data_IF_378949520698
#
_entry.id   IF_378949520698
#
_cell.length_a   1.000
_cell.length_b   1.000
_cell.length_c   1.000
_cell.angle_alpha   90.00
_cell.angle_beta   90.00
_cell.angle_gamma   90.00
#
_symmetry.space_group_name_H-M   'P 1'
#
loop_
_entity.id
_entity.type
_entity.pdbx_description
1 polymer ?
#
# COMPACT_ATOMS: atom_id res chain seq x y z
N UNK A 1 -18.20 -20.37 5.63
CA UNK A 1 -18.32 -19.19 6.14
C UNK A 1 -18.08 -19.38 8.07
N UNK A 2 -16.64 -18.66 8.51
CA UNK A 2 -15.71 -19.00 9.21
C UNK A 2 -16.93 -17.94 10.27
N UNK A 3 -17.95 -18.67 11.84
CA UNK A 3 -18.04 -17.43 12.20
C UNK A 3 -17.08 -16.36 13.39
N UNK A 4 -16.79 -15.30 12.98
CA UNK A 4 -15.51 -14.39 13.85
C UNK A 4 -16.24 -13.89 15.26
N UNK A 5 -16.13 -14.53 16.24
CA UNK A 5 -16.99 -13.72 17.76
C UNK A 5 -16.75 -12.24 17.35
N UNK A 6 -17.21 -11.78 17.82
CA UNK A 6 -17.23 -10.27 18.29
C UNK A 6 -15.83 -9.45 19.41
N UNK A 7 -15.78 -10.98 20.12
CA UNK A 7 -14.06 -10.09 20.87
C UNK A 7 -13.24 -10.75 20.21
N UNK A 8 -12.81 -11.38 18.70
CA UNK A 8 -11.49 -11.00 18.42
C UNK A 8 -11.42 -9.67 17.39
N UNK A 9 -10.22 -9.39 18.47
CA UNK A 9 -9.82 -7.92 18.30
C UNK A 9 -9.03 -7.90 17.29
N UNK A 10 -7.75 -8.82 17.38
CA UNK A 10 -6.61 -9.24 16.56
C UNK A 10 -7.01 -9.78 15.32
N UNK A 11 -7.81 -10.10 15.03
CA UNK A 11 -8.72 -11.07 13.67
C UNK A 11 -7.60 -12.19 13.23
N UNK A 12 -7.19 -12.73 14.44
CA UNK A 12 -6.73 -13.91 13.83
C UNK A 12 -6.71 -14.91 12.79
N UNK A 13 -8.04 -15.32 12.42
CA UNK A 13 -8.45 -15.76 11.09
C UNK A 13 -7.83 -14.77 9.71
N UNK A 14 -7.30 -13.37 9.98
CA UNK A 14 -6.68 -12.94 8.99
C UNK A 14 -5.40 -13.75 8.37
N UNK A 15 -4.41 -14.13 9.41
CA UNK A 15 -3.10 -14.44 9.45
C UNK A 15 -2.83 -15.85 9.58
N UNK A 16 -4.10 -16.61 8.96
CA UNK A 16 -4.19 -18.18 9.37
C UNK A 16 -2.79 -18.63 8.47
N UNK A 17 -2.06 -19.45 9.40
CA UNK A 17 -0.66 -20.27 8.25
C UNK A 17 0.36 -19.07 8.18
N UNK A 18 0.28 -18.04 8.43
CA UNK A 18 1.53 -16.58 8.10
C UNK A 18 2.38 -17.10 9.24
N UNK A 19 3.90 -16.81 8.19
CA UNK A 19 4.87 -16.50 8.77
C UNK A 19 4.71 -14.90 9.72
N UNK A 20 5.33 -14.86 10.75
CA UNK A 20 5.44 -13.83 11.25
C UNK A 20 6.79 -13.27 11.23
N UNK A 21 7.19 -11.94 11.30
CA UNK A 21 8.91 -11.28 10.76
C UNK A 21 8.96 -10.22 11.58
N UNK A 22 10.12 -10.01 11.90
CA UNK A 22 11.09 -8.82 12.38
C UNK A 22 10.44 -9.12 14.60
N UNK A 23 11.11 -8.13 14.96
CA UNK A 23 10.91 -7.99 16.63
C UNK A 23 9.31 -7.83 16.57
N UNK A 24 8.36 -7.23 16.18
CA UNK A 24 7.17 -7.21 16.27
C UNK A 24 5.80 -7.96 16.18
N UNK A 25 6.44 -8.71 15.13
CA UNK A 25 5.76 -10.67 14.99
C UNK A 25 4.69 -9.72 13.83
N UNK A 26 5.25 -8.96 12.72
CA UNK A 26 4.64 -8.48 11.16
C UNK A 26 4.07 -9.65 10.64
N UNK A 27 2.89 -10.02 10.23
CA UNK A 27 2.58 -10.96 9.14
C UNK A 27 3.98 -10.76 7.88
N UNK A 28 4.39 -11.57 7.31
CA UNK A 28 5.60 -11.86 6.27
C UNK A 28 4.25 -12.01 4.44
N UNK A 29 4.40 -11.31 3.91
CA UNK A 29 3.89 -11.28 2.36
C UNK A 29 4.93 -11.64 1.82
N UNK A 30 4.61 -12.85 0.94
CA UNK A 30 5.25 -13.75 0.13
C UNK A 30 5.89 -12.89 -0.85
N UNK A 31 6.87 -13.05 -1.60
CA UNK A 31 7.55 -12.81 -2.88
C UNK A 31 6.75 -13.08 -3.72
N UNK A 32 6.74 -11.64 -4.39
CA UNK A 32 5.58 -11.43 -5.94
C UNK A 32 7.02 -10.71 -6.99
N UNK A 33 6.50 -10.97 -7.79
CA UNK A 33 6.76 -10.58 -9.37
C UNK A 33 5.93 -9.92 -9.75
N UNK A 34 4.82 -9.74 -9.95
CA UNK A 34 3.81 -9.43 -10.23
C UNK A 34 3.57 -7.56 -11.06
N UNK A 35 4.00 -7.44 -12.42
CA UNK A 35 3.84 -6.42 -13.15
C UNK A 35 3.00 -5.76 -13.36
N UNK A 36 2.73 -4.85 -12.53
CA UNK A 36 1.21 -3.79 -12.51
C UNK A 36 0.49 -4.17 -13.61
N UNK A 37 -0.48 -3.48 -13.17
CA UNK A 37 -2.17 -3.23 -14.21
C UNK A 37 -1.65 -1.71 -15.15
N UNK A 38 -2.21 -1.64 -16.49
CA UNK A 38 -2.25 -0.46 -17.14
C UNK A 38 -2.30 0.56 -16.52
N UNK A 39 -3.33 1.13 -15.42
CA UNK A 39 -3.58 2.01 -14.16
C UNK A 39 -4.11 1.37 -12.67
N UNK A 40 -3.66 2.93 -11.67
CA UNK A 40 -4.43 2.40 -10.72
C UNK A 40 -5.54 3.11 -10.49
N UNK A 41 -6.95 2.36 -9.37
CA UNK A 41 -7.98 3.09 -8.78
C UNK A 41 -7.76 3.05 -7.44
N UNK A 42 -8.45 3.76 -6.64
CA UNK A 42 -8.41 3.49 -5.08
C UNK A 42 -9.53 2.38 -5.04
N UNK A 43 -9.98 2.33 -3.64
CA UNK A 43 -10.56 1.30 -2.97
C UNK A 43 -12.12 1.44 -2.93
N UNK A 44 -11.88 2.98 -2.88
CA UNK A 44 -13.32 3.98 -2.66
C UNK A 44 -13.81 3.88 -4.50
N UNK A 45 -13.08 4.19 -5.23
CA UNK A 45 -13.32 4.56 -6.43
C UNK A 45 -13.52 3.09 -7.63
N UNK A 46 -13.09 2.05 -6.49
CA UNK A 46 -13.22 0.64 -7.11
C UNK A 46 -15.04 0.20 -7.60
N UNK A 47 -15.75 0.68 -6.59
CA UNK A 47 -17.40 0.53 -6.85
C UNK A 47 -17.67 1.15 -7.63
N UNK A 48 -16.82 2.32 -8.69
CA UNK A 48 -17.75 2.88 -8.92
C UNK A 48 -18.30 2.05 -10.78
N UNK A 49 -19.49 2.20 -10.96
CA UNK A 49 -20.24 1.83 -12.29
C UNK A 49 -19.45 2.20 -12.99
N UNK A 50 -18.74 3.14 -13.25
CA UNK A 50 -17.99 3.53 -14.13
C UNK A 50 -16.57 2.77 -14.76
N UNK A 51 -15.85 2.13 -13.62
CA UNK A 51 -14.85 1.16 -14.05
C UNK A 51 -15.41 -0.48 -14.82
N UNK A 52 -14.44 -0.04 -15.65
CA UNK A 52 -15.49 -1.61 -16.78
C UNK A 52 -13.80 -2.37 -16.68
N UNK A 53 -12.86 -2.15 -17.05
CA UNK A 53 -11.67 -2.88 -17.51
C UNK A 53 -11.09 -3.40 -16.01
N UNK A 54 -11.79 -3.82 -15.24
CA UNK A 54 -11.48 -3.93 -13.84
C UNK A 54 -9.55 -5.33 -14.09
N UNK A 55 -9.64 -6.05 -14.74
CA UNK A 55 -8.68 -7.13 -15.37
C UNK A 55 -7.42 -6.33 -15.24
N UNK A 56 -7.25 -5.04 -15.67
CA UNK A 56 -5.97 -3.46 -16.44
C UNK A 56 -5.93 -2.91 -15.60
N UNK A 57 -6.59 -3.09 -14.03
CA UNK A 57 -6.11 -2.09 -12.71
C UNK A 57 -5.73 -2.66 -11.84
N UNK A 58 -5.24 -2.11 -11.16
CA UNK A 58 -4.86 -2.19 -9.60
C UNK A 58 -5.36 -1.23 -8.58
N UNK A 59 -6.05 -1.75 -7.53
CA UNK A 59 -6.45 -1.53 -6.44
C UNK A 59 -5.30 -0.80 -5.79
N UNK A 60 -5.64 0.36 -5.14
CA UNK A 60 -4.91 1.05 -4.07
C UNK A 60 -5.58 1.65 -2.92
N UNK A 61 -5.03 2.06 -1.69
CA UNK A 61 -6.03 2.23 -0.35
C UNK A 61 -4.90 3.61 -0.40
N UNK A 62 -4.26 4.44 -1.08
CA UNK A 62 -3.84 5.67 -0.93
C UNK A 62 -4.72 6.64 -0.83
N UNK A 63 -5.94 6.62 0.12
CA UNK A 63 -6.60 7.24 0.52
C UNK A 63 -6.84 7.50 1.78
N UNK A 64 -7.75 8.34 2.55
CA UNK A 64 -7.96 8.75 3.85
C UNK A 64 -8.66 7.17 4.69
N UNK A 65 -7.97 6.64 5.91
CA UNK A 65 -8.48 5.58 6.85
C UNK A 65 -9.75 5.29 6.42
N UNK A 66 -10.60 6.02 6.71
CA UNK A 66 -12.26 6.70 7.12
C UNK A 66 -12.70 5.51 5.49
N UNK A 67 -12.19 5.64 4.48
CA UNK A 67 -12.80 5.57 3.00
C UNK A 67 -12.53 3.79 2.81
N UNK A 68 -11.84 2.93 3.66
CA UNK A 68 -11.67 1.71 3.67
C UNK A 68 -11.33 1.11 5.01
N UNK A 69 -11.68 1.71 6.06
CA UNK A 69 -11.94 1.22 7.64
C UNK A 69 -13.17 0.30 7.27
N UNK A 70 -13.97 -0.12 6.73
CA UNK A 70 -15.09 -0.85 6.16
C UNK A 70 -13.99 -2.18 6.23
N UNK A 71 -13.16 -2.70 5.12
CA UNK A 71 -12.66 -3.73 4.89
C UNK A 71 -12.09 -4.14 6.12
N UNK A 72 -11.47 -3.64 6.94
CA UNK A 72 -11.03 -4.01 8.61
C UNK A 72 -11.99 -4.34 8.94
N UNK A 73 -12.98 -3.68 8.98
CA UNK A 73 -14.42 -4.34 9.87
C UNK A 73 -15.03 -5.88 9.30
N UNK A 74 -15.17 -6.09 8.32
CA UNK A 74 -15.64 -6.74 7.29
C UNK A 74 -14.72 -7.52 6.27
N UNK A 75 -13.99 -7.89 6.39
CA UNK A 75 -12.43 -7.89 5.18
C UNK A 75 -13.86 -9.07 4.34
N UNK A 76 -14.18 -10.44 4.64
CA UNK A 76 -14.85 -11.53 3.95
C UNK A 76 -15.56 -10.62 2.77
N UNK A 77 -16.09 -9.50 2.61
CA UNK A 77 -17.67 -9.19 1.88
C UNK A 77 -16.85 -8.55 1.07
N UNK A 78 -15.34 -8.22 1.13
CA UNK A 78 -14.72 -7.57 -0.12
C UNK A 78 -14.09 -8.42 -1.03
N UNK A 79 -13.82 -9.47 -0.59
CA UNK A 79 -12.99 -10.55 -1.63
C UNK A 79 -13.15 -10.68 -2.67
N UNK A 80 -14.14 -11.07 -2.97
CA UNK A 80 -14.83 -11.03 -4.36
C UNK A 80 -14.78 -9.76 -5.56
N UNK A 81 -15.22 -9.05 -4.72
CA UNK A 81 -14.98 -7.80 -5.10
C UNK A 81 -13.60 -7.63 -6.09
N UNK A 82 -12.24 -7.75 -5.12
CA UNK A 82 -10.89 -7.34 -4.96
C UNK A 82 -10.10 -8.35 -6.19
N UNK A 83 -11.26 -9.55 -6.07
CA UNK A 83 -10.90 -10.89 -6.93
C UNK A 83 -10.84 -10.08 -8.51
N UNK A 84 -11.66 -9.55 -8.88
CA UNK A 84 -12.28 -9.25 -10.02
C UNK A 84 -10.93 -8.07 -10.31
N UNK A 85 -9.87 -7.35 -9.82
CA UNK A 85 -8.97 -6.68 -10.85
C UNK A 85 -7.60 -7.18 -10.99
N UNK A 86 -6.56 -6.77 -11.71
CA UNK A 86 -5.58 -7.30 -12.30
C UNK A 86 -5.13 -8.03 -10.82
N UNK A 87 -4.39 -6.40 -9.66
CA UNK A 87 -3.51 -6.84 -8.56
C UNK A 87 -4.50 -5.86 -7.49
N UNK A 88 -3.62 -5.85 -6.48
CA UNK A 88 -4.51 -5.34 -5.18
C UNK A 88 -3.20 -4.44 -4.85
N UNK A 89 -2.73 -3.68 -4.54
CA UNK A 89 -1.98 -3.03 -3.59
C UNK A 89 -1.77 -2.80 -2.41
N UNK A 90 -1.01 -3.22 -1.29
CA UNK A 90 -1.34 -4.10 -0.19
C UNK A 90 -1.46 -2.60 0.54
N UNK A 91 -3.35 -2.43 1.56
CA UNK A 91 -3.98 -1.91 2.43
C UNK A 91 -2.90 -0.79 3.14
N UNK A 92 -3.27 0.94 3.17
CA UNK A 92 -2.50 1.34 3.58
C UNK A 92 -3.00 2.50 4.93
N UNK A 93 -3.36 1.65 5.93
CA UNK A 93 -3.46 2.50 6.93
C UNK A 93 -2.51 3.53 7.72
N UNK A 94 -2.93 4.53 8.12
CA UNK A 94 -2.01 5.57 8.25
C UNK A 94 -0.76 5.02 9.16
N UNK A 95 0.71 5.74 8.47
CA UNK A 95 1.75 5.95 9.61
C UNK A 95 2.47 7.05 9.58
N UNK A 96 2.00 7.97 10.36
CA UNK A 96 2.57 8.98 10.71
C UNK A 96 3.47 9.05 11.85
N UNK A 97 4.95 9.74 11.57
CA UNK A 97 5.48 9.54 12.33
C UNK A 97 6.20 11.29 12.49
N UNK A 98 6.97 11.55 13.85
CA UNK A 98 7.22 12.75 13.92
C UNK A 98 6.80 13.60 15.04
N UNK A 99 7.42 14.61 14.96
CA UNK A 99 6.70 15.42 16.45
C UNK A 99 4.74 15.12 16.78
N UNK A 100 4.19 15.58 15.91
CA UNK A 100 3.07 15.48 15.81
C UNK A 100 2.24 13.98 15.27
N UNK A 101 2.87 12.88 14.91
CA UNK A 101 2.36 11.96 14.70
C UNK A 101 1.99 10.98 15.95
N UNK A 102 1.42 9.55 15.05
CA UNK A 102 0.94 8.62 15.84
C UNK A 102 2.22 8.03 17.31
N UNK A 103 1.53 7.45 18.23
CA UNK A 103 2.48 6.59 18.99
C UNK A 103 3.03 5.79 18.48
N UNK A 104 4.04 4.82 18.49
CA UNK A 104 4.94 3.75 18.07
C UNK A 104 3.82 2.85 18.15
N UNK A 105 2.79 2.31 19.17
CA UNK A 105 2.24 1.44 19.28
C UNK A 105 0.88 1.83 18.11
N UNK A 106 0.30 2.56 17.70
CA UNK A 106 -0.14 2.57 17.22
C UNK A 106 0.28 2.43 14.86
N UNK A 107 1.24 3.25 14.91
CA UNK A 107 2.00 2.62 13.95
C UNK A 107 2.27 1.72 13.94
N UNK A 108 2.91 0.49 14.79
CA UNK A 108 2.72 -0.65 14.56
C UNK A 108 1.76 -2.00 14.31
N UNK A 109 0.75 -0.95 15.28
CA UNK A 109 -0.81 -1.30 15.14
C UNK A 109 -1.43 -1.45 13.68
N UNK A 110 -1.09 -0.17 12.83
CA UNK A 110 -1.40 -0.02 11.36
C UNK A 110 -0.78 -0.74 10.89
N UNK A 111 0.53 -0.88 10.60
CA UNK A 111 1.51 -1.78 10.07
C UNK A 111 0.89 -3.27 10.16
N UNK A 112 0.64 -3.74 11.26
CA UNK A 112 0.02 -5.22 11.62
C UNK A 112 -1.27 -5.84 10.73
N UNK A 113 -2.09 -4.34 10.48
CA UNK A 113 -3.31 -4.72 10.11
C UNK A 113 -3.34 -4.46 9.07
N UNK A 114 -2.24 -3.76 7.51
CA UNK A 114 -1.95 -3.47 6.43
C UNK A 114 -1.76 -5.22 6.11
N UNK A 115 -0.41 -5.50 6.76
CA UNK A 115 -0.03 -6.99 6.64
C UNK A 115 -1.12 -7.69 6.49
N UNK A 116 -1.98 -8.02 7.79
CA UNK A 116 -3.23 -8.98 7.62
C UNK A 116 -3.97 -9.48 6.95
N UNK A 117 -4.38 -7.96 6.32
CA UNK A 117 -5.33 -8.04 5.46
C UNK A 117 -4.95 -8.74 3.87
N UNK A 118 -3.75 -8.29 3.59
CA UNK A 118 -2.81 -8.24 2.09
C UNK A 118 -2.83 -10.19 2.93
N UNK A 119 -2.37 -10.31 3.70
CA UNK A 119 -2.42 -12.21 3.90
C UNK A 119 -3.57 -12.86 3.61
N UNK A 120 -4.45 -11.98 4.02
CA UNK A 120 -5.94 -12.73 4.14
C UNK A 120 -6.14 -12.65 2.60
N UNK A 121 -6.05 -11.41 1.64
CA UNK A 121 -6.36 -11.44 0.28
C UNK A 121 -5.79 -12.91 -0.35
N UNK A 122 -4.04 -12.71 0.31
CA UNK A 122 -3.57 -13.77 -0.88
C UNK A 122 -4.01 -14.86 -0.64
N UNK A 123 -4.54 -15.49 0.59
CA UNK A 123 -5.55 -17.13 0.98
C UNK A 123 -6.68 -16.82 0.41
N UNK A 124 -6.88 -15.91 -0.78
CA UNK A 124 -8.59 -15.76 -0.96
C UNK A 124 -8.25 -15.56 -2.48
N UNK A 125 -6.68 -15.59 -3.08
CA UNK A 125 -6.31 -16.08 -4.88
C UNK A 125 -6.15 -14.96 -4.79
N UNK A 126 -6.49 -13.84 -4.76
CA UNK A 126 -6.05 -12.08 -4.52
C UNK A 126 -4.68 -11.90 -5.05
N UNK A 127 -3.94 -11.63 -6.27
CA UNK A 127 -2.56 -11.16 -6.42
C UNK A 127 -2.65 -9.71 -5.25
N UNK A 128 -1.65 -9.96 -4.69
CA UNK A 128 -0.90 -9.07 -3.55
C UNK A 128 0.33 -8.38 -3.92
N UNK A 129 0.28 -6.87 -4.41
CA UNK A 129 1.35 -6.11 -4.26
C UNK A 129 1.60 -5.47 -2.77
N UNK A 130 2.94 -6.00 -2.28
CA UNK A 130 3.22 -5.28 -0.99
C UNK A 130 3.38 -3.72 -1.12
N UNK A 131 3.08 -2.93 -0.89
CA UNK A 131 3.23 -1.37 -0.29
C UNK A 131 3.69 -1.53 0.88
N UNK A 132 5.08 -0.29 0.15
CA UNK A 132 5.98 0.14 1.69
C UNK A 132 6.05 1.29 1.66
N UNK A 133 6.03 1.79 3.31
CA UNK A 133 5.92 3.09 3.88
C UNK A 133 7.49 3.81 4.03
N UNK A 134 7.73 4.90 3.08
CA UNK A 134 8.98 5.07 3.11
C UNK A 134 8.90 6.02 4.13
N UNK A 135 9.83 5.55 5.28
CA UNK A 135 9.80 6.58 6.67
C UNK A 135 11.66 6.94 7.06
N UNK A 136 11.52 7.78 7.91
CA UNK A 136 12.72 8.55 8.13
C UNK A 136 13.68 7.60 8.86
N UNK A 137 14.53 7.49 9.08
CA UNK A 137 16.14 6.53 9.79
C UNK A 137 15.45 5.92 10.81
N UNK A 138 14.89 6.93 12.34
CA UNK A 138 14.60 6.05 13.62
C UNK A 138 13.36 4.70 13.33
N UNK A 139 12.90 4.75 11.96
CA UNK A 139 11.91 3.38 11.73
C UNK A 139 12.35 2.44 11.24
N UNK A 140 13.67 2.22 10.92
CA UNK A 140 14.09 1.37 9.77
C UNK A 140 14.56 -0.06 10.21
N UNK A 141 14.55 -0.14 11.62
CA UNK A 141 14.37 -1.29 12.49
C UNK A 141 12.86 -2.04 12.50
N UNK A 142 11.73 -1.63 12.13
CA UNK A 142 10.85 -1.85 12.15
C UNK A 142 9.69 -1.64 10.78
N UNK A 143 10.14 -0.53 10.12
CA UNK A 143 9.12 -0.43 8.77
C UNK A 143 9.59 -1.18 7.51
N UNK A 144 10.27 -2.40 7.48
CA UNK A 144 10.72 -2.85 6.53
C UNK A 144 10.31 -4.74 6.75
N UNK A 145 9.96 -4.54 8.11
CA UNK A 145 9.63 -5.90 8.64
C UNK A 145 8.51 -6.42 8.14
N UNK A 146 8.50 -7.86 7.48
CA UNK A 146 6.86 -9.00 7.00
C UNK A 146 7.45 -8.54 5.61
N UNK A 147 8.02 -7.46 4.78
CA UNK A 147 8.19 -7.37 3.04
C UNK A 147 9.38 -8.37 2.98
N UNK A 148 9.69 -8.91 1.74
CA UNK A 148 10.82 -10.01 1.36
C UNK A 148 11.28 -8.91 0.45
N UNK A 149 12.70 -9.83 -0.20
CA UNK A 149 13.68 -8.93 -0.49
C UNK A 149 13.08 -9.06 -2.39
N UNK A 150 13.99 -9.00 -3.29
CA UNK A 150 13.44 -9.00 -4.84
C UNK A 150 12.36 -9.05 -5.04
N UNK A 151 10.97 -8.18 -4.17
CA UNK A 151 9.77 -8.40 -4.64
C UNK A 151 9.28 -7.19 -5.70
N UNK A 152 8.43 -6.51 -6.33
CA UNK A 152 7.76 -6.17 -6.77
C UNK A 152 6.98 -5.39 -5.55
N UNK A 153 7.39 -3.95 -5.31
CA UNK A 153 6.92 -3.60 -4.33
C UNK A 153 6.13 -1.83 -4.63
N UNK A 154 5.06 -1.65 -3.78
CA UNK A 154 4.76 -0.01 -4.01
C UNK A 154 4.62 0.72 -2.91
N UNK A 155 4.55 1.73 -3.23
CA UNK A 155 4.80 3.03 -2.32
C UNK A 155 3.63 4.50 -2.50
N UNK A 156 3.68 5.42 -2.10
CA UNK A 156 2.85 6.69 -2.36
C UNK A 156 3.42 7.68 -1.87
N UNK A 157 3.71 8.90 -2.80
CA UNK A 157 3.98 9.97 -2.86
C UNK A 157 3.28 10.94 -1.89
N UNK A 158 2.27 10.82 -2.31
CA UNK A 158 0.57 11.52 -1.71
C UNK A 158 1.35 12.50 -0.04
N UNK A 159 0.89 13.96 0.07
CA UNK A 159 1.47 14.06 1.37
C UNK A 159 3.15 14.02 1.88
N UNK A 160 3.75 13.20 0.99
CA UNK A 160 5.37 13.47 1.67
C UNK A 160 6.19 13.91 0.69
N UNK A 161 5.78 14.80 -0.33
CA UNK A 161 7.06 15.57 -0.82
C UNK A 161 6.66 16.86 -1.46
N UNK A 162 5.86 17.65 -0.64
CA UNK A 162 5.65 18.82 -0.60
C UNK A 162 6.47 19.95 -0.25
N UNK A 163 7.33 19.74 0.07
CA UNK A 163 8.86 20.79 0.14
C UNK A 163 10.29 20.04 -0.07
N UNK A 164 10.83 20.94 -0.19
CA UNK A 164 12.15 20.09 -0.25
C UNK A 164 13.21 19.24 0.76
N UNK A 165 12.65 19.89 1.72
CA UNK A 165 13.02 18.94 2.80
C UNK A 165 12.49 17.42 2.86
N UNK A 166 11.56 17.52 3.12
CA UNK A 166 10.27 16.13 2.94
C UNK A 166 10.89 15.64 1.54
N UNK A 167 11.15 15.92 0.09
CA UNK A 167 11.50 15.29 -0.45
C UNK A 167 13.03 14.50 -0.54
N UNK A 168 13.87 15.30 -0.16
CA UNK A 168 14.92 14.81 0.24
C UNK A 168 15.11 13.61 1.14
N UNK A 169 14.11 13.98 2.32
CA UNK A 169 14.50 12.51 3.36
C UNK A 169 13.51 11.45 2.93
N UNK A 170 12.02 11.68 1.76
CA UNK A 170 11.91 10.72 0.90
C UNK A 170 13.02 9.78 0.07
N UNK A 171 13.82 10.82 -0.70
CA UNK A 171 14.87 9.80 -1.18
C UNK A 171 15.91 9.02 -0.41
N UNK A 172 16.08 9.70 0.87
CA UNK A 172 16.94 8.69 1.81
C UNK A 172 16.38 7.43 2.47
N UNK A 173 14.94 7.91 2.79
CA UNK A 173 14.19 6.34 2.84
C UNK A 173 14.31 5.68 1.80
N UNK A 174 13.83 6.00 0.72
CA UNK A 174 13.83 4.75 -1.00
C UNK A 174 15.06 4.08 -0.86
N UNK A 175 16.44 5.47 -1.04
CA UNK A 175 17.87 4.43 -1.08
C UNK A 175 17.91 3.22 0.50
N UNK A 176 17.64 3.48 1.67
CA UNK A 176 17.12 2.22 2.43
C UNK A 176 16.47 1.25 1.96
N UNK A 177 15.10 1.57 1.35
CA UNK A 177 14.48 0.57 0.88
C UNK A 177 15.08 -0.35 0.09
N UNK A 178 15.97 0.18 -1.25
CA UNK A 178 16.41 -0.20 -2.19
C UNK A 178 17.46 -1.24 -1.57
N UNK A 179 18.32 -0.73 -0.71
CA UNK A 179 19.64 -1.49 0.11
C UNK A 179 18.78 -2.55 0.62
N UNK A 180 17.55 -2.69 1.29
CA UNK A 180 17.21 -3.95 2.14
C UNK A 180 16.24 -4.59 1.35
N UNK A 181 15.52 -4.32 0.27
CA UNK A 181 14.44 -4.79 0.10
C UNK A 181 14.61 -5.33 -1.62
N UNK A 182 15.57 -4.88 -1.79
CA UNK A 182 16.65 -4.78 -3.99
C UNK A 182 15.22 -5.01 -4.06
N UNK A 183 14.41 -4.16 -4.56
CA UNK A 183 12.92 -4.28 -5.32
C UNK A 183 12.95 -4.92 -6.78
N UNK A 184 12.56 -5.92 -7.74
CA UNK A 184 12.62 -6.01 -8.40
C UNK A 184 12.16 -5.03 -9.40
N UNK A 185 11.03 -4.30 -8.89
CA UNK A 185 10.72 -2.98 -9.68
C UNK A 185 10.02 -2.27 -8.61
N UNK A 186 9.73 -0.64 -8.25
CA UNK A 186 8.70 -0.12 -7.52
C UNK A 186 7.70 0.45 -8.39
N UNK A 187 6.44 0.80 -8.04
CA UNK A 187 5.51 0.99 -8.42
C UNK A 187 5.12 2.54 -7.55
N UNK A 188 5.24 3.65 -8.05
CA UNK A 188 5.40 4.99 -7.02
C UNK A 188 3.99 5.47 -7.73
N UNK A 189 2.97 5.31 -6.69
CA UNK A 189 1.61 6.19 -6.97
C UNK A 189 1.70 8.18 -6.43
N UNK A 190 1.85 9.37 -7.31
CA UNK A 190 1.95 10.30 -7.49
C UNK A 190 3.27 10.67 -7.82
N UNK A 191 3.52 11.97 -7.42
CA UNK A 191 4.59 12.82 -8.36
C UNK A 191 6.10 12.14 -7.59
N UNK A 192 6.99 11.18 -8.50
CA UNK A 192 8.37 11.57 -8.12
C UNK A 192 8.72 12.50 -7.71
N UNK A 193 9.66 12.79 -7.06
CA UNK A 193 10.61 13.47 -6.60
C UNK A 193 11.70 13.55 -7.55
N UNK A 194 12.21 15.27 -8.04
CA UNK A 194 13.04 15.38 -8.76
C UNK A 194 14.44 14.67 -8.15
N UNK A 195 14.34 15.02 -6.90
CA UNK A 195 15.86 14.84 -6.65
C UNK A 195 16.18 12.52 -6.38
N UNK A 196 15.20 12.26 -6.63
CA UNK A 196 15.10 10.56 -6.62
C UNK A 196 15.96 10.07 -7.64
N UNK A 197 17.07 9.57 -7.26
CA UNK A 197 17.93 8.90 -8.46
C UNK A 197 18.23 7.72 -7.93
N UNK A 198 17.69 6.61 -8.86
CA UNK A 198 17.70 5.24 -8.37
C UNK A 198 17.73 4.16 -9.85
N UNK A 199 18.74 3.44 -10.01
CA UNK A 199 19.14 2.26 -11.12
C UNK A 199 17.61 1.26 -11.04
N UNK A 200 16.62 1.30 -10.55
CA UNK A 200 15.46 0.50 -10.06
C UNK A 200 14.63 0.49 -10.98
N UNK A 201 13.78 -0.07 -11.33
CA UNK A 201 12.82 0.32 -12.54
C UNK A 201 11.44 0.70 -11.78
N UNK A 202 11.45 2.29 -12.57
CA UNK A 202 10.33 2.75 -11.46
C UNK A 202 8.99 2.41 -12.58
N UNK A 203 7.80 2.26 -12.39
CA UNK A 203 6.25 2.52 -12.94
C UNK A 203 5.60 3.20 -12.00
N UNK A 204 5.18 4.65 -12.72
CA UNK A 204 4.53 5.58 -11.83
C UNK A 204 3.05 5.78 -12.48
N UNK A 205 2.11 5.87 -11.82
CA UNK A 205 0.96 5.99 -11.62
C UNK A 205 0.20 7.54 -10.76
N UNK A 206 -0.54 8.22 -10.96
CA UNK A 206 -1.18 9.26 -10.99
C UNK A 206 -2.04 8.97 -9.59
N UNK A 207 -2.24 9.70 -8.66
CA UNK A 207 -3.27 9.83 -7.72
C UNK A 207 -4.16 10.28 -8.28
N UNK A 208 -5.65 9.84 -7.67
CA UNK A 208 -6.99 10.31 -7.94
C UNK A 208 -6.96 11.88 -8.24
N UNK A 209 -6.59 12.24 -7.10
CA UNK A 209 -6.31 14.37 -7.29
C UNK A 209 -5.76 14.49 -8.39
N UNK A 210 -4.53 13.56 -8.67
CA UNK A 210 -3.81 14.04 -10.36
C UNK A 210 -4.64 14.22 -11.03
N UNK A 211 -5.72 13.24 -11.94
CA UNK A 211 -6.12 12.72 -12.58
C UNK A 211 -7.17 13.38 -12.77
N UNK A 212 -8.06 14.06 -11.49
CA UNK A 212 -9.46 14.63 -11.62
C UNK A 212 -8.79 15.97 -11.64
N UNK A 213 -7.86 16.62 -11.21
CA UNK A 213 -6.96 18.25 -11.76
C UNK A 213 -6.57 18.22 -13.30
N UNK A 214 -6.36 16.69 -13.93
CA UNK A 214 -5.78 17.07 -15.70
C UNK A 214 -7.63 17.13 -16.33
N UNK A 215 -8.20 16.42 -15.93
CA UNK A 215 -9.50 16.47 -16.48
C UNK A 215 -10.17 17.52 -16.76
N UNK A 216 -10.08 18.05 -15.38
CA UNK A 216 -10.55 19.74 -14.73
C UNK A 216 -10.07 21.14 -15.83
N UNK A 217 -9.00 20.76 -16.40
CA UNK A 217 -7.73 21.64 -17.05
C UNK A 217 -8.57 21.27 -18.47
N UNK A 218 -8.50 20.42 -18.74
CA UNK A 218 -9.22 19.58 -20.17
C UNK A 218 -10.37 20.16 -20.84
N UNK A 219 -11.36 20.01 -19.55
CA UNK A 219 -12.86 20.73 -19.74
C UNK A 219 -12.93 21.96 -19.91
N UNK A 220 -11.82 22.48 -19.94
CA UNK A 220 -12.10 24.65 -19.63
C UNK A 220 -11.79 25.08 -20.82
N UNK A 221 -11.79 24.20 -22.07
CA UNK A 221 -10.59 24.66 -23.61
C UNK A 221 -11.51 24.16 -23.96
N UNK A 222 -12.68 23.58 -24.32
CA UNK A 222 -13.84 23.37 -25.40
C UNK A 222 -14.99 24.32 -24.90
#
# INVERSE_FOLDING_TARGET
MQIHTAYDVMKEFLITDADLGGKYGIPKIPKTFIHPGKDTVDFAESFSRKIKNHRELDVNFYVDDVQFQRLWNQPDKYMEHLKCFHAVIMPDFSISVGKNGMPLAMCLWNKYRNHALAHYMILNDIPVIPNVSILPEYCWDWCFDGLQEGSTVACCTNGRVKSKAARLEFCVGFKEMERRLKPLRVIIVGRIPEELETDTEIINFKTRNQKINEEGVNGNND
#
